data_IF_961502582469
#
_entry.id   IF_961502582469
#
_cell.length_a   1.000
_cell.length_b   1.000
_cell.length_c   1.000
_cell.angle_alpha   90.00
_cell.angle_beta   90.00
_cell.angle_gamma   90.00
#
_symmetry.space_group_name_H-M   'P 1'
#
loop_
_entity.id
_entity.type
_entity.pdbx_description
1 polymer ?
#
# COMPACT_ATOMS: atom_id res chain seq x y z
N UNK A 1 7.54 36.11 -25.64
CA UNK A 1 8.08 35.22 -26.15
C UNK A 1 8.62 34.06 -26.36
N UNK A 2 10.23 34.19 -25.29
CA UNK A 2 11.07 33.66 -25.14
C UNK A 2 11.27 32.43 -23.56
N UNK A 3 10.30 32.96 -23.09
CA UNK A 3 10.38 32.81 -21.79
C UNK A 3 9.75 31.28 -21.62
N UNK A 4 8.35 31.10 -22.20
CA UNK A 4 7.60 29.95 -22.62
C UNK A 4 8.22 28.88 -23.17
N UNK A 5 9.48 29.06 -24.16
CA UNK A 5 9.64 28.04 -25.19
C UNK A 5 11.25 27.37 -24.44
N UNK A 6 11.52 28.24 -23.43
CA UNK A 6 12.24 27.95 -22.47
C UNK A 6 12.16 26.40 -21.41
N UNK A 7 10.66 26.82 -20.83
CA UNK A 7 9.90 25.89 -19.68
C UNK A 7 9.39 25.04 -20.74
N UNK A 8 9.07 24.71 -21.60
CA UNK A 8 8.02 23.68 -23.23
C UNK A 8 9.41 22.77 -22.55
N UNK A 9 10.80 23.49 -22.89
CA UNK A 9 11.98 22.99 -23.86
C UNK A 9 12.57 22.01 -22.71
N UNK A 10 12.82 22.37 -21.38
CA UNK A 10 12.95 21.55 -19.63
C UNK A 10 12.08 20.76 -19.55
N UNK A 11 10.85 20.75 -19.72
CA UNK A 11 9.68 19.41 -19.87
C UNK A 11 9.64 18.55 -20.70
N UNK A 12 10.24 18.60 -21.73
CA UNK A 12 10.26 17.78 -23.17
C UNK A 12 11.63 16.75 -22.82
N UNK A 13 12.85 17.71 -22.39
CA UNK A 13 14.22 17.21 -21.92
C UNK A 13 13.78 16.18 -20.72
N UNK A 14 12.94 16.94 -19.68
CA UNK A 14 12.70 16.05 -18.13
C UNK A 14 11.71 14.62 -18.97
N UNK A 15 10.98 14.82 -19.71
CA UNK A 15 9.77 13.93 -20.33
C UNK A 15 10.99 12.72 -21.45
N UNK A 16 11.68 13.32 -22.13
CA UNK A 16 12.51 12.48 -23.00
C UNK A 16 13.70 11.93 -22.19
N UNK A 17 14.68 12.16 -20.99
CA UNK A 17 15.65 11.66 -20.41
C UNK A 17 14.85 10.37 -19.68
N UNK A 18 13.95 10.80 -18.62
CA UNK A 18 13.07 9.57 -17.92
C UNK A 18 12.24 8.81 -18.73
N UNK A 19 11.61 9.07 -20.18
CA UNK A 19 10.83 8.20 -20.80
C UNK A 19 12.03 7.02 -21.43
N UNK A 20 13.00 7.49 -21.75
CA UNK A 20 13.83 6.98 -22.33
C UNK A 20 14.96 5.70 -21.41
N UNK A 21 14.70 6.39 -20.27
CA UNK A 21 15.68 5.24 -19.18
C UNK A 21 14.99 4.64 -18.32
N UNK A 22 13.95 4.73 -18.09
CA UNK A 22 12.78 4.23 -16.93
C UNK A 22 11.89 3.13 -17.53
N UNK A 23 11.69 3.01 -19.03
CA UNK A 23 11.17 1.99 -20.30
C UNK A 23 11.15 0.43 -19.55
N UNK A 24 12.84 0.44 -19.17
CA UNK A 24 13.31 -0.90 -19.03
C UNK A 24 13.64 -0.91 -17.76
N UNK A 25 13.86 -0.58 -16.90
CA UNK A 25 14.44 -0.88 -15.45
C UNK A 25 13.54 -0.55 -14.41
N UNK A 26 12.43 -0.33 -14.56
CA UNK A 26 11.37 0.30 -13.69
C UNK A 26 10.24 -0.53 -13.66
N UNK A 27 9.30 -1.29 -12.66
CA UNK A 27 8.08 -1.99 -12.47
C UNK A 27 6.90 -1.35 -12.87
N UNK A 28 6.40 -1.68 -13.61
CA UNK A 28 5.09 -1.13 -14.97
C UNK A 28 3.94 -0.12 -13.69
N UNK A 29 3.77 -0.19 -12.18
CA UNK A 29 3.00 0.69 -11.11
C UNK A 29 3.98 1.58 -10.86
N UNK A 30 5.28 1.87 -10.85
CA UNK A 30 6.45 2.79 -10.34
C UNK A 30 6.58 3.48 -11.68
N UNK A 31 6.69 2.75 -12.71
CA UNK A 31 6.42 3.55 -14.14
C UNK A 31 5.49 4.52 -14.14
N UNK A 32 4.12 4.06 -13.89
CA UNK A 32 3.05 4.96 -14.24
C UNK A 32 2.75 5.92 -12.84
N UNK A 33 2.91 5.75 -11.83
CA UNK A 33 3.18 6.52 -10.99
C UNK A 33 4.18 7.73 -11.11
N UNK A 34 5.20 7.59 -11.39
CA UNK A 34 6.21 8.69 -12.16
C UNK A 34 5.54 9.75 -13.36
N UNK A 35 4.88 8.83 -13.95
CA UNK A 35 4.36 9.18 -15.29
C UNK A 35 3.23 10.21 -14.72
N UNK A 36 2.37 9.84 -14.17
CA UNK A 36 1.39 10.55 -13.38
C UNK A 36 1.51 12.02 -12.54
N UNK A 37 2.88 11.36 -11.79
CA UNK A 37 3.37 12.70 -10.89
C UNK A 37 3.66 13.78 -12.01
N UNK A 38 4.84 13.29 -13.46
CA UNK A 38 5.04 14.72 -14.20
C UNK A 38 4.20 15.35 -14.92
N UNK A 39 3.18 14.32 -15.30
CA UNK A 39 1.60 15.04 -15.86
C UNK A 39 0.67 16.55 -14.87
N UNK A 40 0.74 15.64 -13.59
CA UNK A 40 0.54 16.53 -12.58
C UNK A 40 1.46 18.00 -12.57
N UNK A 41 2.65 17.57 -12.77
CA UNK A 41 3.91 18.68 -12.34
C UNK A 41 3.69 20.05 -13.82
N UNK A 42 3.48 19.31 -14.96
CA UNK A 42 3.21 19.94 -16.34
C UNK A 42 1.91 20.54 -15.98
N UNK A 43 0.64 19.92 -15.43
CA UNK A 43 -0.32 20.59 -15.58
C UNK A 43 -0.31 22.13 -14.77
N UNK A 44 0.44 21.90 -13.33
CA UNK A 44 0.70 22.98 -12.76
C UNK A 44 1.89 24.20 -12.80
N UNK A 45 2.43 24.35 -14.12
CA UNK A 45 4.04 24.74 -14.65
C UNK A 45 3.35 25.70 -15.49
N UNK A 46 2.23 25.27 -16.48
CA UNK A 46 1.51 26.00 -17.28
C UNK A 46 0.49 26.80 -16.95
N UNK A 47 0.11 28.26 -17.35
CA UNK A 47 -0.67 29.17 -17.13
C UNK A 47 -2.11 28.67 -17.08
N UNK A 48 -3.23 30.18 -17.30
CA UNK A 48 -4.57 29.90 -16.61
C UNK A 48 -5.59 29.01 -16.91
N UNK A 49 -5.50 28.08 -17.36
CA UNK A 49 -7.17 27.16 -17.33
C UNK A 49 -6.91 25.86 -17.05
N UNK A 50 -7.07 25.73 -15.40
CA UNK A 50 -6.61 24.49 -15.03
C UNK A 50 -8.21 23.23 -15.35
N UNK A 51 -6.89 22.21 -15.82
CA UNK A 51 -8.27 21.19 -16.89
C UNK A 51 -8.55 20.37 -15.46
N UNK A 52 -9.49 20.98 -14.93
CA UNK A 52 -9.49 20.16 -13.34
C UNK A 52 -10.12 19.23 -13.12
N UNK A 53 -10.71 18.26 -14.32
CA UNK A 53 -10.85 16.87 -14.18
C UNK A 53 -9.61 16.23 -14.23
N UNK A 54 -8.90 16.18 -15.31
CA UNK A 54 -7.95 15.39 -15.61
C UNK A 54 -6.99 15.70 -14.45
N UNK A 55 -6.60 16.33 -13.64
CA UNK A 55 -5.94 16.92 -12.22
C UNK A 55 -6.09 15.77 -11.19
N UNK A 56 -8.20 15.91 -11.25
CA UNK A 56 -8.57 14.98 -10.33
C UNK A 56 -8.52 13.84 -10.92
N UNK A 57 -8.72 12.99 -11.89
CA UNK A 57 -8.54 12.24 -12.35
C UNK A 57 -7.23 11.26 -12.35
N UNK A 58 -6.11 11.99 -12.79
CA UNK A 58 -4.45 11.90 -12.43
C UNK A 58 -4.25 11.79 -10.71
N UNK A 59 -4.84 12.84 -10.01
CA UNK A 59 -4.93 12.29 -8.25
C UNK A 59 -5.34 11.15 -8.08
N UNK A 60 -6.49 10.55 -8.47
CA UNK A 60 -7.51 9.15 -8.37
C UNK A 60 -6.60 8.27 -8.93
N UNK A 61 -6.45 8.08 -9.69
CA UNK A 61 -4.66 7.01 -10.62
C UNK A 61 -3.99 7.38 -9.44
N UNK A 62 -3.09 8.05 -9.54
CA UNK A 62 -1.97 7.47 -8.27
C UNK A 62 -2.31 7.20 -7.11
N UNK A 63 -3.16 7.88 -6.67
CA UNK A 63 -4.11 6.61 -5.45
C UNK A 63 -4.26 5.41 -5.25
N UNK A 64 -4.90 4.90 -6.46
CA UNK A 64 -5.31 3.86 -6.50
C UNK A 64 -4.17 2.91 -6.98
N UNK A 65 -2.86 3.69 -7.39
CA UNK A 65 -1.65 2.76 -7.72
C UNK A 65 -0.72 2.77 -6.21
N UNK A 66 -1.03 3.85 -5.26
CA UNK A 66 -0.28 4.00 -4.44
C UNK A 66 -0.92 3.17 -3.00
N UNK A 67 -2.45 2.88 -3.04
CA UNK A 67 -3.29 1.96 -2.40
C UNK A 67 -2.32 0.10 -2.64
N UNK A 68 -2.52 0.07 -4.31
CA UNK A 68 -2.09 -1.40 -4.79
C UNK A 68 -0.42 -1.86 -4.49
N UNK A 69 0.12 -0.90 -4.46
CA UNK A 69 1.40 -1.09 -3.93
C UNK A 69 1.71 -1.45 -2.45
N UNK A 70 0.90 -0.73 -1.41
CA UNK A 70 0.95 -0.90 -0.29
C UNK A 70 0.13 -1.65 -0.03
N UNK A 71 -0.98 -2.78 -0.77
CA UNK A 71 -1.36 -3.81 -0.24
C UNK A 71 -0.65 -4.97 -0.49
N UNK A 72 0.27 -4.73 -1.90
CA UNK A 72 1.25 -5.77 -1.94
C UNK A 72 2.62 -5.33 -1.02
N UNK A 73 2.50 -4.71 -0.71
CA UNK A 73 3.86 -4.63 0.30
C UNK A 73 3.56 -5.34 1.68
N UNK A 74 2.08 -4.66 2.48
CA UNK A 74 1.37 -5.44 3.45
C UNK A 74 1.05 -6.91 3.11
N UNK A 75 0.77 -6.95 2.40
CA UNK A 75 0.89 -8.59 1.91
C UNK A 75 1.63 -9.49 2.67
N UNK A 76 3.32 -9.33 1.81
CA UNK A 76 4.30 -9.34 1.80
C UNK A 76 4.83 -8.96 3.53
N UNK A 77 4.49 -8.34 4.49
CA UNK A 77 4.96 -8.04 5.43
C UNK A 77 4.40 -9.02 6.75
N UNK A 78 2.65 -9.17 6.21
CA UNK A 78 2.17 -9.69 6.64
C UNK A 78 2.30 -11.25 7.13
N UNK A 79 2.68 -11.76 5.78
CA UNK A 79 3.54 -13.54 5.69
C UNK A 79 4.62 -13.50 6.50
N UNK A 80 5.54 -12.59 6.21
CA UNK A 80 6.74 -12.75 6.99
C UNK A 80 6.67 -12.60 8.63
N UNK A 81 5.41 -11.62 9.10
CA UNK A 81 5.21 -11.59 10.67
C UNK A 81 5.01 -13.17 11.03
N UNK A 82 3.87 -13.37 10.22
CA UNK A 82 2.86 -14.70 10.23
C UNK A 82 3.80 -15.65 10.48
N UNK A 83 4.63 -15.94 9.68
CA UNK A 83 5.99 -16.93 9.66
C UNK A 83 7.22 -17.36 11.00
N UNK A 84 7.67 -15.98 11.33
CA UNK A 84 7.83 -15.25 12.52
C UNK A 84 7.70 -15.61 14.04
N UNK A 85 6.67 -15.16 13.81
CA UNK A 85 5.42 -15.84 15.33
C UNK A 85 4.71 -17.31 14.99
N UNK A 86 4.29 -17.79 13.97
CA UNK A 86 4.06 -19.50 14.16
C UNK A 86 5.24 -20.06 14.00
N UNK A 87 6.14 -19.52 13.66
CA UNK A 87 7.52 -21.04 13.02
C UNK A 87 6.89 -21.70 12.29
N UNK A 88 5.94 -21.61 11.33
CA UNK A 88 5.47 -22.63 10.28
C UNK A 88 4.42 -23.41 10.83
N UNK A 89 4.06 -23.34 12.37
CA UNK A 89 3.10 -24.11 12.84
C UNK A 89 1.84 -24.72 12.37
N UNK A 90 1.16 -25.19 11.75
CA UNK A 90 -0.10 -25.66 11.12
C UNK A 90 -1.52 -24.77 11.57
N UNK A 91 -1.70 -24.66 11.09
CA UNK A 91 -3.32 -23.80 11.82
C UNK A 91 -3.91 -24.28 12.99
N UNK A 92 -4.32 -25.83 12.74
CA UNK A 92 -4.95 -26.51 13.53
C UNK A 92 -4.07 -26.48 15.18
N UNK A 93 -2.78 -26.12 14.81
CA UNK A 93 -2.01 -26.12 16.19
C UNK A 93 -1.69 -24.94 16.87
N UNK A 94 -2.08 -24.11 16.51
CA UNK A 94 -1.81 -22.57 16.70
C UNK A 94 -2.65 -22.54 17.93
N UNK A 95 -2.31 -21.96 19.02
CA UNK A 95 -2.23 -21.76 20.27
C UNK A 95 -2.74 -19.96 20.77
N UNK A 96 -3.34 -19.51 21.55
CA UNK A 96 -3.78 -18.44 21.88
C UNK A 96 -2.72 -17.62 21.80
N UNK A 97 -1.41 -17.78 22.45
CA UNK A 97 -0.10 -17.43 22.35
C UNK A 97 0.34 -16.66 21.41
N UNK A 98 0.43 -17.59 19.90
CA UNK A 98 0.27 -17.13 18.44
C UNK A 98 -0.81 -16.37 18.33
N UNK A 99 -1.67 -16.45 18.44
CA UNK A 99 -2.86 -15.28 17.88
C UNK A 99 -2.69 -13.87 18.56
N UNK A 100 -2.56 -13.70 20.19
CA UNK A 100 -2.16 -12.16 20.78
C UNK A 100 -0.83 -11.67 20.28
N UNK A 101 0.26 -12.34 20.20
CA UNK A 101 1.41 -11.82 19.37
C UNK A 101 0.96 -11.64 17.74
N UNK A 102 0.19 -12.07 16.75
CA UNK A 102 -0.34 -11.97 15.92
C UNK A 102 -1.42 -10.45 16.02
N UNK A 103 -1.74 -10.28 16.91
CA UNK A 103 -2.70 -9.40 17.28
C UNK A 103 -2.02 -8.33 17.87
N UNK A 104 -1.02 -8.19 18.51
CA UNK A 104 -0.10 -7.02 18.89
C UNK A 104 0.96 -6.53 17.85
N UNK A 105 0.75 -7.65 16.42
CA UNK A 105 1.42 -6.98 15.59
C UNK A 105 0.90 -6.46 14.65
N UNK A 106 -0.49 -6.43 14.75
CA UNK A 106 -2.00 -5.64 14.09
C UNK A 106 -2.48 -6.40 12.89
N UNK A 107 -2.27 -7.50 12.96
CA UNK A 107 -2.42 -8.87 11.45
C UNK A 107 -3.73 -8.93 11.66
N UNK A 108 -5.00 -8.69 11.02
CA UNK A 108 -6.11 -8.89 10.89
C UNK A 108 -6.41 -10.23 10.86
N UNK A 109 -7.75 -10.63 10.94
CA UNK A 109 -8.73 -12.12 10.75
C UNK A 109 -8.54 -12.59 9.31
N UNK A 110 -9.04 -11.59 8.51
CA UNK A 110 -8.81 -11.88 6.84
C UNK A 110 -7.32 -12.03 6.70
N UNK A 111 -6.22 -11.07 6.89
CA UNK A 111 -4.80 -11.52 6.74
C UNK A 111 -4.35 -12.37 7.55
N UNK A 112 -4.80 -13.46 8.53
CA UNK A 112 -4.56 -15.07 8.63
C UNK A 112 -5.22 -16.21 8.12
N UNK A 113 -6.81 -15.43 7.71
CA UNK A 113 -7.36 -16.53 6.91
C UNK A 113 -6.98 -17.01 5.78
N UNK A 114 -6.75 -15.72 5.20
CA UNK A 114 -5.65 -15.67 3.89
C UNK A 114 -4.51 -16.63 3.54
N UNK A 115 -3.55 -16.24 4.64
CA UNK A 115 -2.18 -17.11 5.02
C UNK A 115 -2.16 -18.51 5.22
N UNK A 116 -3.47 -19.14 6.02
CA UNK A 116 -3.92 -20.36 6.01
C UNK A 116 -5.06 -21.02 5.33
N UNK A 117 -5.37 -20.11 3.86
CA UNK A 117 -6.32 -20.76 3.54
C UNK A 117 -7.53 -20.99 3.87
N UNK A 118 -7.92 -20.46 5.49
CA UNK A 118 -9.51 -20.46 5.63
C UNK A 118 -10.30 -19.75 5.67
N UNK A 119 -11.41 -19.68 6.13
CA UNK A 119 -12.49 -18.76 6.05
C UNK A 119 -12.30 -17.50 7.52
N UNK A 120 -12.82 -16.73 7.74
CA UNK A 120 -12.77 -15.75 8.66
C UNK A 120 -13.38 -16.28 9.72
N UNK A 121 -14.60 -16.49 9.50
CA UNK A 121 -15.51 -17.69 10.64
C UNK A 121 -15.05 -18.55 11.09
N UNK A 122 -13.63 -19.58 10.25
CA UNK A 122 -12.76 -20.44 10.92
C UNK A 122 -11.82 -20.16 11.99
N UNK A 123 -10.96 -18.64 11.53
CA UNK A 123 -10.00 -18.24 12.21
C UNK A 123 -11.24 -17.52 13.63
N UNK A 124 -12.13 -17.15 13.71
CA UNK A 124 -12.77 -16.87 14.84
C UNK A 124 -13.28 -18.00 15.59
N UNK A 125 -13.91 -19.02 15.20
CA UNK A 125 -14.08 -20.53 15.99
C UNK A 125 -12.66 -20.82 16.70
N UNK A 126 -11.93 -20.50 15.95
CA UNK A 126 -10.05 -21.09 16.51
C UNK A 126 -9.81 -20.19 17.60
N UNK A 127 -10.01 -19.10 17.21
CA UNK A 127 -9.89 -17.97 18.50
C UNK A 127 -11.19 -17.95 20.06
N UNK A 128 -12.12 -18.97 20.00
CA UNK A 128 -13.13 -18.99 19.94
C UNK A 128 -12.28 -19.90 21.31
N UNK A 129 -12.39 -21.51 20.17
CA UNK A 129 -11.86 -22.15 21.47
C UNK A 129 -9.99 -22.27 22.07
N UNK A 130 -9.65 -21.18 21.54
CA UNK A 130 -8.19 -21.02 22.37
C UNK A 130 -8.54 -19.70 23.23
N UNK A 131 -9.52 -19.40 23.56
CA UNK A 131 -9.67 -18.57 24.65
C UNK A 131 -9.75 -17.01 24.56
N UNK A 132 -8.93 -16.64 23.31
CA UNK A 132 -9.11 -15.32 22.81
C UNK A 132 -10.01 -14.36 22.67
N UNK A 133 -10.27 -14.18 23.20
CA UNK A 133 -11.48 -12.88 23.52
C UNK A 133 -10.95 -11.34 22.86
N UNK A 134 -12.44 -10.96 22.18
CA UNK A 134 -12.26 -9.53 21.85
C UNK A 134 -10.56 -8.59 20.48
N UNK A 135 -11.13 -9.93 19.04
CA UNK A 135 -10.65 -10.01 18.14
C UNK A 135 -10.54 -8.32 17.57
N UNK A 136 -10.16 -6.95 17.85
CA UNK A 136 -10.76 -5.79 17.16
C UNK A 136 -9.42 -5.31 17.02
N UNK A 137 -8.79 -5.13 15.15
CA UNK A 137 -7.44 -4.41 15.36
C UNK A 137 -8.17 -2.90 14.04
N UNK A 138 -7.48 -1.59 15.30
CA UNK A 138 -8.28 -0.90 14.24
C UNK A 138 -7.55 -0.30 12.93
N UNK A 139 -8.22 -0.57 12.17
CA UNK A 139 -7.50 1.08 10.46
C UNK A 139 -7.00 1.78 11.25
N UNK A 140 -6.24 2.74 10.97
CA UNK A 140 -5.72 4.19 10.83
C UNK A 140 -6.87 4.60 9.75
N UNK A 141 -7.35 6.20 9.74
CA UNK A 141 -8.14 7.74 9.09
C UNK A 141 -7.93 6.93 7.58
N UNK A 142 -6.66 6.26 7.39
CA UNK A 142 -6.68 5.89 5.13
C UNK A 142 -6.52 4.04 5.18
N UNK A 143 -7.22 3.81 6.22
CA UNK A 143 -6.95 1.84 5.94
C UNK A 143 -6.28 1.36 6.04
N UNK A 144 -4.79 2.12 6.82
CA UNK A 144 -3.87 1.25 7.20
C UNK A 144 -3.72 0.31 8.57
N UNK A 145 -4.05 -1.00 9.01
CA UNK A 145 -3.69 -1.11 10.11
C UNK A 145 -1.75 -1.05 10.62
N UNK A 146 -2.09 -0.60 11.78
CA UNK A 146 -1.20 0.14 12.68
C UNK A 146 -0.13 -1.04 12.76
N UNK A 147 1.22 -1.59 12.16
CA UNK A 147 2.60 -1.92 12.47
C UNK A 147 2.99 -1.02 13.42
N UNK A 148 2.65 -1.19 14.47
CA UNK A 148 3.52 -0.53 15.86
C UNK A 148 4.11 1.37 15.16
N UNK A 149 3.11 2.12 15.58
CA UNK A 149 3.27 3.24 15.63
C UNK A 149 3.44 4.08 17.53
N UNK A 150 4.55 3.24 17.73
CA UNK A 150 4.69 3.74 18.76
C UNK A 150 4.95 5.18 19.49
N UNK A 151 3.73 5.59 19.67
CA UNK A 151 3.91 7.11 20.06
C UNK A 151 5.24 7.37 21.36
N UNK A 152 6.23 7.53 20.83
CA UNK A 152 6.73 8.42 22.08
C UNK A 152 6.22 9.82 22.05
N UNK A 153 5.07 9.85 22.74
CA UNK A 153 5.00 11.56 23.42
C UNK A 153 4.08 11.51 24.64
#
# INVERSE_FOLDING_TARGET
MLVESKKQNQINCILDLCGKRMRDVMPDNKRRQLEIIYKLIALQSGAPVPYPDEEKDLKKDLKELMVKRDAAKRKMFVRLMLQSITKRTPFITLRGDHFYQMKDAGISLEEIACYYKQTESAVEQKLGIEGVKKWSIKADANGYFLCGLWKNE
#
